data_IF_344942106516
#
_entry.id   IF_344942106516
#
_cell.length_a   1.000
_cell.length_b   1.000
_cell.length_c   1.000
_cell.angle_alpha   90.00
_cell.angle_beta   90.00
_cell.angle_gamma   90.00
#
_symmetry.space_group_name_H-M   'P 1'
#
loop_
_entity.id
_entity.type
_entity.pdbx_description
1 polymer ?
#
# COMPACT_ATOMS: atom_id res chain seq x y z
N UNK A 1 -7.02 15.85 24.90
CA UNK A 1 -6.04 15.51 24.08
C UNK A 1 -5.84 14.22 24.10
N UNK A 2 -5.71 13.60 24.89
CA UNK A 2 -5.75 12.24 24.56
C UNK A 2 -6.72 11.37 24.00
N UNK A 3 -7.72 12.08 24.41
CA UNK A 3 -8.62 12.00 23.04
C UNK A 3 -8.50 12.05 21.59
N UNK A 4 -7.84 13.03 21.29
CA UNK A 4 -7.46 13.24 20.14
C UNK A 4 -6.58 11.72 19.33
N UNK A 5 -5.74 11.12 20.47
CA UNK A 5 -4.97 10.29 19.57
C UNK A 5 -6.03 8.92 19.70
N UNK A 6 -6.85 8.86 20.71
CA UNK A 6 -7.83 7.87 20.32
C UNK A 6 -8.93 8.45 18.85
N UNK A 7 -8.37 9.26 18.42
CA UNK A 7 -9.67 9.42 17.40
C UNK A 7 -8.93 9.09 16.09
N UNK A 8 -7.33 8.82 16.42
CA UNK A 8 -6.98 9.47 14.91
C UNK A 8 -7.28 8.05 13.76
N UNK A 9 -7.50 8.51 12.83
CA UNK A 9 -8.07 7.59 11.90
C UNK A 9 -6.65 6.51 11.15
N UNK A 10 -7.19 5.70 11.45
CA UNK A 10 -6.13 4.19 11.09
C UNK A 10 -6.25 4.39 9.63
N UNK A 11 -6.82 4.42 8.97
CA UNK A 11 -7.29 3.91 7.68
C UNK A 11 -8.11 5.28 7.08
N UNK A 12 -7.20 6.09 5.63
CA UNK A 12 -7.89 6.93 5.40
C UNK A 12 -8.60 6.92 4.07
N UNK A 13 -9.99 7.07 3.53
CA UNK A 13 -10.40 6.62 2.19
C UNK A 13 -9.92 8.06 1.54
N UNK A 14 -9.07 7.73 0.39
CA UNK A 14 -8.52 8.20 -0.85
C UNK A 14 -9.16 8.20 -2.12
N UNK A 15 -9.65 9.34 -2.93
CA UNK A 15 -10.26 9.28 -4.02
C UNK A 15 -9.28 9.90 -5.10
N UNK A 16 -9.78 10.21 -6.40
CA UNK A 16 -8.92 11.13 -7.46
C UNK A 16 -8.44 12.23 -6.94
N UNK A 17 -9.18 12.70 -6.15
CA UNK A 17 -9.05 14.46 -5.84
C UNK A 17 -8.00 14.37 -4.59
N UNK A 18 -7.82 13.51 -3.82
CA UNK A 18 -6.57 13.54 -2.38
C UNK A 18 -5.24 12.75 -2.63
N UNK A 19 -5.48 11.70 -3.33
CA UNK A 19 -4.31 10.75 -3.38
C UNK A 19 -3.08 11.08 -3.43
N UNK A 20 -2.91 11.73 -4.90
CA UNK A 20 -1.49 12.17 -5.26
C UNK A 20 -0.93 13.05 -4.02
N UNK A 21 -1.75 14.16 -3.21
CA UNK A 21 -1.46 14.69 -1.98
C UNK A 21 -1.01 13.85 -1.09
N UNK A 22 -1.69 13.00 -0.78
CA UNK A 22 -1.12 11.75 -0.05
C UNK A 22 -0.10 11.56 0.28
N UNK A 23 0.01 10.82 -0.92
CA UNK A 23 1.23 10.03 -1.62
C UNK A 23 2.71 11.13 -1.46
N UNK A 24 2.37 12.19 -2.41
CA UNK A 24 3.03 13.52 -1.86
C UNK A 24 4.04 13.62 -0.78
N UNK A 25 3.12 13.69 0.08
CA UNK A 25 3.51 14.07 1.21
C UNK A 25 4.16 13.40 2.27
N UNK A 26 4.07 12.32 2.37
CA UNK A 26 4.32 10.85 2.98
C UNK A 26 5.21 10.11 2.17
N UNK A 27 6.36 10.18 3.73
CA UNK A 27 7.35 8.96 3.15
C UNK A 27 6.86 7.42 2.64
N UNK A 28 6.14 6.83 3.19
CA UNK A 28 5.58 5.59 2.92
C UNK A 28 3.77 5.47 3.10
N UNK A 29 3.53 5.06 2.07
CA UNK A 29 1.89 5.10 1.75
C UNK A 29 1.72 3.28 1.48
N UNK A 30 0.73 2.88 1.99
CA UNK A 30 0.63 1.63 1.86
C UNK A 30 -0.79 1.76 1.38
N UNK A 31 -1.53 0.91 0.34
CA UNK A 31 -2.98 1.35 -0.80
C UNK A 31 -3.05 0.12 -0.47
N UNK A 32 -4.40 0.06 0.15
CA UNK A 32 -5.25 -0.95 -0.31
C UNK A 32 -6.43 -0.50 -1.74
N UNK A 33 -6.26 -1.56 -2.85
CA UNK A 33 -7.72 -1.04 -3.67
C UNK A 33 -8.26 -1.89 -3.74
N UNK A 34 -9.78 -1.78 -3.00
CA UNK A 34 -10.88 -2.53 -3.30
C UNK A 34 -11.78 -1.85 -4.17
N UNK A 35 -13.09 -3.07 -3.64
CA UNK A 35 -14.52 -3.01 -4.22
C UNK A 35 -15.46 -3.26 -3.22
N UNK A 36 -16.58 -2.46 -3.33
CA UNK A 36 -17.56 -3.04 -2.55
C UNK A 36 -18.21 -4.53 -2.68
N UNK A 37 -18.06 -4.75 -3.99
CA UNK A 37 -18.37 -6.31 -4.19
C UNK A 37 -18.05 -7.68 -4.24
N UNK A 38 -16.60 -6.95 -3.73
CA UNK A 38 -15.40 -8.21 -3.94
C UNK A 38 -15.21 -8.47 -2.32
N UNK A 39 -15.90 -9.80 -2.44
CA UNK A 39 -15.62 -10.79 -1.14
C UNK A 39 -14.61 -10.91 -0.49
N UNK A 40 -13.82 -11.19 -1.12
CA UNK A 40 -11.59 -11.18 -0.40
C UNK A 40 -11.53 -9.81 0.47
N UNK A 41 -12.23 -8.87 -0.49
CA UNK A 41 -11.78 -7.32 -0.14
C UNK A 41 -12.90 -7.30 1.47
N UNK A 42 -13.55 -7.75 1.59
CA UNK A 42 -14.71 -7.35 2.71
C UNK A 42 -13.80 -8.33 4.24
N UNK A 43 -12.78 -9.55 3.65
CA UNK A 43 -12.10 -9.85 4.65
C UNK A 43 -10.97 -9.15 5.06
N UNK A 44 -10.62 -8.70 3.55
CA UNK A 44 -9.08 -8.33 4.39
C UNK A 44 -9.56 -6.65 5.02
N UNK A 45 -10.44 -6.13 5.10
CA UNK A 45 -10.57 -4.78 5.35
C UNK A 45 -10.11 -4.95 6.85
N UNK A 46 -10.80 -5.43 7.84
CA UNK A 46 -10.30 -5.38 8.70
C UNK A 46 -8.64 -5.47 9.31
N UNK A 47 -8.11 -6.64 8.73
CA UNK A 47 -7.03 -7.15 8.82
C UNK A 47 -6.33 -5.49 8.42
N UNK A 48 -6.36 -5.21 7.43
CA UNK A 48 -5.86 -3.89 7.19
C UNK A 48 -5.98 -2.56 7.86
N UNK A 49 -7.28 -2.57 8.37
CA UNK A 49 -7.07 -1.87 9.49
C UNK A 49 -6.76 -2.09 10.86
N UNK A 50 -6.19 -3.33 10.95
CA UNK A 50 -5.78 -3.49 12.63
C UNK A 50 -4.36 -3.45 12.14
N UNK A 51 -3.81 -3.76 11.26
CA UNK A 51 -2.21 -3.69 10.94
C UNK A 51 -2.19 -2.23 11.19
N UNK A 52 -2.89 -1.36 10.35
CA UNK A 52 -2.58 0.05 10.09
C UNK A 52 -2.30 0.68 11.70
N UNK A 53 -3.13 0.32 12.93
CA UNK A 53 -2.87 1.02 14.35
C UNK A 53 -1.58 0.50 14.76
N UNK A 54 -0.72 -0.30 14.35
CA UNK A 54 0.26 -0.73 14.21
C UNK A 54 1.73 0.41 13.98
N UNK A 55 1.05 1.34 12.75
CA UNK A 55 2.02 2.18 11.79
C UNK A 55 1.81 3.67 12.22
N UNK A 56 1.24 3.79 13.22
CA UNK A 56 1.35 6.20 13.45
C UNK A 56 1.91 6.63 12.91
N UNK A 57 3.32 6.15 12.18
CA UNK A 57 3.78 7.14 10.76
C UNK A 57 3.77 6.94 9.35
N UNK A 58 2.88 5.52 9.37
CA UNK A 58 2.73 5.42 8.01
C UNK A 58 1.28 5.57 7.57
N UNK A 59 0.82 6.04 6.60
CA UNK A 59 -0.96 6.13 6.11
C UNK A 59 -1.22 4.86 5.38
N UNK A 60 -2.10 4.30 5.92
CA UNK A 60 -2.98 3.57 4.94
C UNK A 60 -4.15 3.77 4.58
N UNK A 61 -4.48 3.55 3.31
CA UNK A 61 -4.91 4.50 2.80
C UNK A 61 -5.79 2.96 1.50
N UNK A 62 -7.30 3.56 1.97
CA UNK A 62 -8.31 2.44 1.18
C UNK A 62 -8.56 3.27 -0.43
N UNK A 63 -8.94 2.96 -1.26
CA UNK A 63 -9.51 3.33 -2.99
C UNK A 63 -10.13 2.38 -2.92
N UNK A 64 -11.52 2.78 -3.35
CA UNK A 64 -12.31 1.83 -3.93
C UNK A 64 -12.69 2.27 -5.27
N UNK A 65 -12.15 0.78 -6.14
CA UNK A 65 -11.95 1.57 -7.74
C UNK A 65 -13.25 1.73 -8.65
N UNK A 66 -14.43 1.55 -7.84
CA UNK A 66 -15.41 2.04 -8.47
C UNK A 66 -15.66 3.68 -8.55
N UNK A 67 -15.31 4.08 -7.24
CA UNK A 67 -15.73 5.31 -7.04
C UNK A 67 -13.99 6.38 -7.58
N UNK A 68 -13.09 5.91 -7.90
CA UNK A 68 -11.74 6.04 -8.38
C UNK A 68 -11.71 5.44 -9.83
N UNK A 69 -11.98 5.12 -10.55
CA UNK A 69 -11.56 4.44 -11.35
C UNK A 69 -10.66 5.12 -12.64
N UNK A 70 -10.38 6.12 -12.43
CA UNK A 70 -8.83 6.87 -13.48
C UNK A 70 -7.72 6.49 -12.40
N UNK A 71 -7.90 6.57 -11.25
CA UNK A 71 -6.92 6.29 -10.33
C UNK A 71 -6.63 4.47 -10.77
N UNK A 72 -7.40 3.67 -10.86
CA UNK A 72 -7.43 2.40 -10.40
C UNK A 72 -6.60 2.19 -12.00
N UNK A 73 -7.02 2.84 -13.00
CA UNK A 73 -7.00 2.54 -14.09
C UNK A 73 -5.22 2.97 -14.57
N UNK A 74 -5.03 4.64 -13.56
CA UNK A 74 -3.61 5.02 -13.51
C UNK A 74 -2.71 3.92 -13.16
N UNK A 75 -3.32 2.98 -11.88
CA UNK A 75 -2.41 2.63 -11.16
C UNK A 75 -1.85 1.10 -11.57
N UNK A 76 -2.90 0.96 -12.57
CA UNK A 76 -3.08 -0.51 -13.63
C UNK A 76 -3.58 -1.35 -12.67
N UNK A 77 -4.60 -1.57 -11.24
CA UNK A 77 -5.26 -2.14 -10.98
C UNK A 77 -6.28 -3.26 -11.76
N UNK A 78 -6.14 -4.34 -12.10
CA UNK A 78 -6.49 -5.59 -12.66
C UNK A 78 -6.96 -6.40 -11.71
N UNK A 79 -7.31 -6.29 -10.36
CA UNK A 79 -7.68 -7.07 -9.56
C UNK A 79 -8.33 -6.35 -8.07
N UNK A 80 -8.75 -7.21 -7.33
CA UNK A 80 -9.12 -6.63 -5.95
C UNK A 80 -9.01 -7.80 -5.33
N UNK A 81 -8.46 -7.40 -3.93
CA UNK A 81 -7.90 -6.76 -3.04
C UNK A 81 -6.43 -6.48 -4.26
N UNK A 82 -6.04 -5.52 -3.83
CA UNK A 82 -4.73 -5.15 -4.67
C UNK A 82 -4.12 -4.46 -3.84
N UNK A 83 -2.83 -4.97 -2.95
CA UNK A 83 -1.91 -3.96 -1.86
C UNK A 83 -0.92 -3.60 -3.13
N UNK A 84 -0.76 -1.76 -2.60
CA UNK A 84 0.88 -1.04 -3.29
C UNK A 84 1.28 -0.21 -1.82
N UNK A 85 2.22 -0.46 -2.18
CA UNK A 85 3.05 0.43 -1.14
C UNK A 85 4.16 1.37 -1.89
N UNK A 86 3.73 2.86 -1.89
CA UNK A 86 4.31 3.85 -2.34
C UNK A 86 5.30 4.29 -1.39
N UNK A 87 6.65 4.55 -1.76
CA UNK A 87 7.67 5.33 -0.77
C UNK A 87 8.51 6.48 -1.71
N UNK A 88 8.04 7.59 -1.03
CA UNK A 88 8.72 9.15 -1.62
C UNK A 88 8.07 8.89 -3.09
N UNK A 89 6.86 8.33 -3.40
CA UNK A 89 6.30 8.84 -4.20
C UNK A 89 6.56 8.01 -5.54
N UNK A 90 7.31 6.64 -5.37
CA UNK A 90 7.48 5.64 -5.82
C UNK A 90 6.96 4.10 -5.80
N UNK A 91 5.88 3.59 -6.80
CA UNK A 91 5.36 2.63 -6.82
C UNK A 91 6.72 1.34 -6.60
N UNK A 92 7.11 0.74 -4.75
CA UNK A 92 7.85 -0.06 -4.88
C UNK A 92 7.38 -1.42 -4.28
N UNK A 93 5.83 -1.64 -4.32
CA UNK A 93 5.39 -2.48 -4.31
C UNK A 93 4.01 -2.76 -4.72
N UNK A 94 3.70 -4.08 -5.58
CA UNK A 94 2.18 -3.67 -5.93
C UNK A 94 1.70 -5.51 -6.26
N UNK A 95 0.73 -5.73 -5.47
CA UNK A 95 0.67 -7.22 -5.84
C UNK A 95 -1.09 -7.52 -5.65
N UNK A 96 -1.66 -7.89 -6.16
CA UNK A 96 -2.95 -8.49 -6.19
C UNK A 96 -3.08 -10.03 -4.82
N UNK A 97 -3.97 -9.62 -4.25
CA UNK A 97 -4.48 -10.31 -3.35
C UNK A 97 -4.38 -9.94 -1.67
N UNK A 98 -5.34 -10.45 -1.19
CA UNK A 98 -4.86 -10.25 0.50
C UNK A 98 -3.52 -11.12 0.86
N UNK A 99 -3.74 -10.07 2.00
CA UNK A 99 -2.68 -10.70 2.90
C UNK A 99 -2.59 -10.91 4.21
N UNK A 100 -2.05 -12.12 4.63
CA UNK A 100 -2.38 -11.66 6.39
C UNK A 100 -1.71 -11.08 7.14
N UNK A 101 -2.00 -10.97 8.32
CA UNK A 101 -1.66 -9.62 9.17
C UNK A 101 -0.49 -9.60 9.46
N UNK A 102 0.25 -10.53 9.68
CA UNK A 102 1.90 -10.92 9.97
C UNK A 102 2.37 -10.51 8.40
N UNK A 103 1.87 -10.52 7.43
CA UNK A 103 2.57 -10.61 6.01
C UNK A 103 2.54 -8.85 5.72
N UNK A 104 1.67 -8.28 5.81
CA UNK A 104 1.10 -7.18 5.90
C UNK A 104 2.27 -5.97 6.70
N UNK A 105 2.10 -6.53 8.09
CA UNK A 105 3.27 -6.07 9.02
C UNK A 105 4.66 -6.18 8.61
N UNK A 106 4.79 -7.71 8.29
CA UNK A 106 6.46 -7.08 7.40
C UNK A 106 6.10 -6.76 6.24
N UNK A 107 5.64 -6.69 5.23
CA UNK A 107 5.70 -5.56 4.07
C UNK A 107 6.01 -4.30 4.49
N UNK A 108 4.97 -3.70 5.14
CA UNK A 108 5.84 -1.98 6.24
C UNK A 108 6.92 -2.08 6.65
N UNK A 109 7.15 -3.31 7.27
CA UNK A 109 8.73 -3.02 7.82
C UNK A 109 9.57 -3.02 6.81
N UNK A 110 9.40 -3.74 5.97
CA UNK A 110 10.19 -3.94 4.60
C UNK A 110 10.83 -2.90 4.18
N UNK A 111 8.92 -2.03 3.63
CA UNK A 111 9.64 -0.90 3.12
C UNK A 111 9.92 0.12 3.68
N UNK A 112 10.06 0.09 5.58
CA UNK A 112 10.56 1.49 5.70
C UNK A 112 12.14 1.34 5.76
N UNK A 113 12.79 0.01 6.04
CA UNK A 113 14.41 -0.21 6.08
C UNK A 113 14.31 -0.59 4.53
N UNK A 114 13.72 -0.13 3.08
CA UNK A 114 14.62 -0.27 2.42
C UNK A 114 14.81 1.29 1.49
N UNK A 115 15.53 1.20 0.84
CA UNK A 115 16.08 2.59 0.38
C UNK A 115 15.95 2.83 -0.94
N UNK A 116 15.68 3.64 -1.41
CA UNK A 116 15.54 3.44 -2.90
C UNK A 116 16.65 4.17 -4.02
N UNK A 117 17.12 5.27 -2.84
CA UNK A 117 18.13 5.35 -3.64
C UNK A 117 19.34 4.48 -3.24
N UNK A 118 19.83 3.90 -2.63
CA UNK A 118 20.87 2.86 -2.39
C UNK A 118 20.43 1.71 -3.60
N UNK A 119 19.29 1.41 -3.99
CA UNK A 119 18.45 0.14 -4.45
C UNK A 119 19.58 0.66 -5.89
N UNK A 120 18.99 2.12 -6.25
CA UNK A 120 19.57 2.60 -7.36
C UNK A 120 20.97 2.19 -8.17
N UNK A 121 21.56 2.32 -7.27
CA UNK A 121 22.74 1.88 -7.45
C UNK A 121 23.01 0.16 -7.32
N UNK A 122 22.90 -0.58 -6.36
CA UNK A 122 22.91 -1.97 -6.80
C UNK A 122 22.09 -2.52 -7.04
N UNK A 123 20.91 -2.10 -7.92
CA UNK A 123 19.88 -2.38 -8.11
C UNK A 123 20.26 -3.12 -9.49
N UNK A 124 21.10 -2.67 -10.34
CA UNK A 124 21.58 -2.23 -11.63
C UNK A 124 21.35 -3.74 -11.51
N UNK A 125 21.49 -4.27 -10.60
CA UNK A 125 21.51 -5.83 -10.56
C UNK A 125 20.35 -6.84 -11.04
N UNK A 126 19.95 -6.25 -9.96
CA UNK A 126 19.13 -7.39 -9.87
C UNK A 126 17.85 -7.40 -10.32
N UNK A 127 17.60 -7.58 -10.36
CA UNK A 127 16.24 -7.69 -10.77
C UNK A 127 16.07 -8.77 -11.33
N UNK A 128 17.07 -8.90 -11.00
CA UNK A 128 16.15 -9.35 -10.86
C UNK A 128 15.39 -10.26 -10.35
N UNK A 129 15.46 -10.46 -10.26
CA UNK A 129 15.62 -10.77 -10.58
C UNK A 129 14.92 -11.46 -10.29
N UNK A 130 14.88 -11.07 -10.31
CA UNK A 130 14.68 -11.77 -10.51
C UNK A 130 14.26 -12.59 -10.60
N UNK A 131 14.54 -12.52 -10.37
CA UNK A 131 14.22 -13.10 -10.86
C UNK A 131 14.17 -14.22 -10.81
N UNK A 132 13.75 -13.74 -10.61
CA UNK A 132 13.89 -14.32 -11.04
C UNK A 132 13.58 -15.02 -10.86
N UNK A 133 13.70 -14.96 -10.33
CA UNK A 133 13.97 -15.74 -10.60
C UNK A 133 13.65 -16.05 -10.82
N UNK A 134 13.18 -16.21 -10.83
CA UNK A 134 13.74 -16.63 -11.23
C UNK A 134 13.80 -17.49 -11.47
N UNK A 135 13.74 -17.55 -11.19
CA UNK A 135 14.29 -18.08 -11.25
C UNK A 135 14.08 -18.48 -11.55
N UNK A 136 14.16 -18.52 -11.39
CA UNK A 136 14.40 -18.83 -11.47
C UNK A 136 14.81 -19.14 -11.32
#
# INVERSE_FOLDING_TARGET
MIALKGVKMAVIHATQDNFEKIAGTNEIVVVDFWATWCGPCRAFGPIFEQVSEKFDDVPFVKVDIDQSPDLASAAEIKAVPTVMVIKRGDVIYRQAGALLPADLEDLVNQAKAYDPSKDDEGNSVSESSESENDGE
#
